data_IF_404790831702
#
_entry.id   IF_404790831702
#
_cell.length_a   1.000
_cell.length_b   1.000
_cell.length_c   1.000
_cell.angle_alpha   90.00
_cell.angle_beta   90.00
_cell.angle_gamma   90.00
#
_symmetry.space_group_name_H-M   'P 1'
#
loop_
_entity.id
_entity.type
_entity.pdbx_description
1 polymer ?
#
# COMPACT_ATOMS: atom_id res chain seq x y z
N UNK A 1 -18.25 14.07 44.05
CA UNK A 1 -18.64 14.79 43.09
C UNK A 1 -18.06 14.17 41.84
N UNK A 2 -19.38 13.70 40.98
CA UNK A 2 -20.42 14.38 40.71
C UNK A 2 -20.99 13.66 39.66
N UNK A 3 -21.77 12.86 39.86
CA UNK A 3 -22.45 12.01 38.44
C UNK A 3 -23.54 13.04 38.10
N UNK A 4 -23.81 12.70 36.86
CA UNK A 4 -25.16 13.36 36.19
C UNK A 4 -25.37 13.26 34.77
N UNK A 5 -26.00 11.98 34.53
CA UNK A 5 -27.29 11.91 33.61
C UNK A 5 -28.36 13.26 33.12
N UNK A 6 -28.77 13.52 32.39
CA UNK A 6 -30.09 13.99 32.31
C UNK A 6 -30.57 14.76 31.30
N UNK A 7 -31.21 14.48 29.91
CA UNK A 7 -32.47 13.61 29.66
C UNK A 7 -33.62 15.08 29.93
N UNK A 8 -34.08 14.60 28.61
CA UNK A 8 -35.69 15.15 28.64
C UNK A 8 -36.30 16.70 28.17
N UNK A 9 -36.56 16.43 26.53
CA UNK A 9 -38.31 16.99 26.14
C UNK A 9 -38.51 18.17 26.42
N UNK A 10 -39.17 18.75 25.38
CA UNK A 10 -41.02 18.85 25.23
C UNK A 10 -41.44 19.26 23.52
N UNK A 11 -42.38 19.08 22.63
CA UNK A 11 -43.71 19.19 22.02
C UNK A 11 -43.31 20.58 21.18
N UNK A 12 -43.98 20.61 20.25
CA UNK A 12 -44.99 19.84 19.56
C UNK A 12 -46.24 20.78 18.77
N UNK A 13 -45.70 20.26 17.06
CA UNK A 13 -46.77 20.51 16.33
C UNK A 13 -47.34 21.92 15.61
N UNK A 14 -48.23 21.72 14.84
CA UNK A 14 -48.34 21.56 13.37
C UNK A 14 -48.38 22.36 11.87
N UNK A 15 -48.72 21.82 11.01
CA UNK A 15 -48.95 22.08 9.66
C UNK A 15 -48.15 22.00 8.47
N UNK A 16 -47.93 20.88 7.98
CA UNK A 16 -48.89 20.74 6.44
C UNK A 16 -49.25 21.49 5.15
N UNK A 17 -48.26 21.69 4.10
CA UNK A 17 -48.85 20.46 3.14
C UNK A 17 -48.39 21.17 1.94
N UNK A 18 -47.99 19.78 0.45
CA UNK A 18 -47.73 19.45 -0.10
C UNK A 18 -46.53 20.53 -1.37
N UNK A 19 -45.75 20.60 -2.62
CA UNK A 19 -45.76 19.22 -3.31
C UNK A 19 -45.07 19.59 -4.51
N UNK A 20 -44.32 18.57 -4.66
CA UNK A 20 -43.16 18.15 -6.55
C UNK A 20 -41.94 19.35 -6.07
N UNK A 21 -41.12 18.91 -6.81
CA UNK A 21 -41.01 17.64 -8.03
C UNK A 21 -39.33 17.66 -8.49
N UNK A 22 -38.99 16.55 -8.63
CA UNK A 22 -37.24 16.02 -9.56
C UNK A 22 -36.33 16.52 -8.69
N UNK A 23 -35.68 15.61 -8.36
CA UNK A 23 -34.34 15.28 -8.89
C UNK A 23 -33.75 13.85 -8.23
N UNK A 24 -33.24 12.82 -9.37
CA UNK A 24 -32.67 11.56 -9.43
C UNK A 24 -31.27 11.92 -8.35
N UNK A 25 -31.41 10.72 -7.66
CA UNK A 25 -30.35 10.12 -7.09
C UNK A 25 -29.86 8.86 -7.26
N UNK A 26 -28.95 8.29 -7.80
CA UNK A 26 -28.92 6.87 -8.32
C UNK A 26 -27.98 6.03 -7.08
N UNK A 27 -27.95 4.68 -6.27
CA UNK A 27 -27.25 3.95 -6.03
C UNK A 27 -26.67 3.34 -6.24
N UNK A 28 -24.96 3.47 -6.64
CA UNK A 28 -24.22 3.03 -7.30
C UNK A 28 -23.24 2.28 -6.41
N UNK A 29 -22.81 0.97 -6.13
CA UNK A 29 -22.25 0.28 -5.04
C UNK A 29 -20.70 0.53 -5.89
N UNK A 30 -19.96 0.92 -5.36
CA UNK A 30 -18.18 0.88 -5.54
C UNK A 30 -17.93 -0.47 -6.26
N UNK A 31 -18.09 -0.51 -7.31
CA UNK A 31 -17.17 -1.52 -8.43
C UNK A 31 -15.60 -0.97 -7.90
N UNK A 32 -14.72 -1.82 -7.19
CA UNK A 32 -13.04 -1.80 -7.53
C UNK A 32 -13.47 -2.02 -8.91
N UNK A 33 -13.13 -0.72 -9.64
CA UNK A 33 -12.77 -0.99 -11.20
C UNK A 33 -10.85 -0.83 -11.10
N UNK A 34 -10.53 -2.26 -11.25
CA UNK A 34 -8.79 -2.18 -11.15
C UNK A 34 -8.85 -2.05 -12.99
N UNK A 35 -8.52 -0.41 -13.10
CA UNK A 35 -8.12 0.22 -13.76
C UNK A 35 -5.73 -0.35 -14.52
N UNK A 36 -5.99 -1.67 -15.32
CA UNK A 36 -4.49 -1.30 -15.99
C UNK A 36 -4.29 -0.76 -16.66
N UNK A 37 -3.71 0.53 -16.22
CA UNK A 37 -2.75 1.16 -17.51
C UNK A 37 -1.78 1.45 -17.17
N UNK A 38 -0.40 0.47 -17.34
CA UNK A 38 0.12 0.83 -17.63
C UNK A 38 1.11 1.98 -19.00
N UNK A 39 1.02 2.97 -17.88
CA UNK A 39 1.18 4.46 -19.05
C UNK A 39 2.84 4.65 -18.92
N UNK A 40 3.55 4.16 -20.35
CA UNK A 40 4.51 4.33 -20.77
C UNK A 40 5.58 5.82 -20.33
N UNK A 41 4.80 6.53 -19.08
CA UNK A 41 5.32 7.92 -19.16
C UNK A 41 6.10 8.08 -17.63
N UNK A 42 6.02 6.60 -17.20
CA UNK A 42 7.18 6.82 -15.62
C UNK A 42 8.21 6.62 -15.95
N UNK A 43 9.08 6.31 -17.30
CA UNK A 43 10.89 5.69 -17.46
C UNK A 43 11.14 7.37 -17.15
N UNK A 44 10.71 8.08 -17.60
CA UNK A 44 11.27 9.65 -17.52
C UNK A 44 11.63 10.21 -15.76
N UNK A 45 11.24 9.65 -15.12
CA UNK A 45 11.06 10.23 -13.65
C UNK A 45 11.97 9.46 -12.64
N UNK A 46 12.60 8.51 -13.06
CA UNK A 46 13.31 6.72 -12.68
C UNK A 46 14.68 7.26 -13.13
N UNK A 47 14.76 8.10 -13.83
CA UNK A 47 16.41 8.80 -14.56
C UNK A 47 17.10 8.79 -13.58
N UNK A 48 16.91 9.01 -11.97
CA UNK A 48 17.85 9.83 -11.02
C UNK A 48 18.47 8.73 -10.19
N UNK A 49 17.63 7.44 -10.21
CA UNK A 49 17.93 6.10 -9.47
C UNK A 49 18.80 5.85 -10.08
N UNK A 50 20.33 5.73 -10.30
CA UNK A 50 21.47 5.11 -10.72
C UNK A 50 21.59 3.62 -10.24
N UNK A 51 21.29 2.47 -11.11
CA UNK A 51 20.97 1.30 -10.72
C UNK A 51 22.44 1.56 -10.57
N UNK A 52 22.86 0.41 -8.74
CA UNK A 52 24.13 0.19 -8.88
C UNK A 52 24.41 -1.50 -8.88
N UNK A 53 22.84 -1.88 -9.17
CA UNK A 53 22.89 -3.44 -9.00
C UNK A 53 21.93 -4.06 -10.49
N UNK A 54 22.40 -5.21 -10.91
CA UNK A 54 21.51 -6.02 -12.31
C UNK A 54 21.38 -7.16 -11.74
N UNK A 55 20.11 -8.01 -12.06
CA UNK A 55 20.16 -9.33 -11.98
C UNK A 55 20.22 -9.60 -12.92
N UNK A 56 21.90 -10.94 -13.02
CA UNK A 56 22.04 -11.50 -14.11
C UNK A 56 21.50 -12.91 -14.16
N UNK A 57 21.78 -13.60 -15.32
CA UNK A 57 20.84 -14.60 -15.87
C UNK A 57 20.64 -15.82 -14.79
N UNK A 58 19.48 -15.99 -14.26
CA UNK A 58 19.02 -16.63 -13.06
C UNK A 58 18.44 -18.30 -13.40
N UNK A 59 18.98 -19.13 -13.05
CA UNK A 59 18.34 -20.73 -13.24
C UNK A 59 16.90 -20.79 -14.23
N UNK A 60 16.38 -21.13 -14.91
CA UNK A 60 14.71 -21.28 -14.99
C UNK A 60 13.79 -21.62 -13.92
N UNK A 61 14.21 -22.53 -13.30
CA UNK A 61 13.75 -23.02 -12.13
C UNK A 61 13.94 -22.17 -10.87
N UNK A 62 14.82 -21.35 -10.98
CA UNK A 62 14.88 -19.84 -9.68
C UNK A 62 13.86 -19.42 -9.13
N UNK A 63 13.06 -19.24 -8.51
CA UNK A 63 12.29 -18.63 -7.64
C UNK A 63 12.49 -17.84 -6.53
N UNK A 64 13.77 -16.63 -6.95
CA UNK A 64 14.37 -16.07 -6.13
C UNK A 64 13.43 -14.95 -5.19
N UNK A 65 13.24 -14.43 -3.78
CA UNK A 65 12.64 -14.10 -2.96
C UNK A 65 13.55 -12.22 -3.15
N UNK A 66 12.09 -11.55 -3.25
CA UNK A 66 12.47 -9.95 -2.62
C UNK A 66 11.87 -9.64 -1.21
N UNK A 67 12.36 -9.16 -0.31
CA UNK A 67 11.74 -9.13 1.13
C UNK A 67 11.69 -7.28 1.22
N UNK A 68 10.51 -7.17 1.55
CA UNK A 68 10.05 -5.63 2.07
C UNK A 68 9.97 -5.39 3.54
N UNK A 69 10.70 -4.34 4.04
CA UNK A 69 10.62 -4.33 5.70
C UNK A 69 9.84 -2.90 5.90
N UNK A 70 8.83 -3.01 6.62
CA UNK A 70 8.21 -1.40 6.44
C UNK A 70 8.53 -1.56 8.28
N UNK A 71 9.82 -1.01 8.74
CA UNK A 71 10.11 -0.83 10.06
C UNK A 71 9.05 0.01 11.33
N UNK A 72 8.50 0.80 10.55
CA UNK A 72 7.38 1.29 11.39
C UNK A 72 6.48 0.59 12.37
N UNK A 73 6.19 -0.66 11.27
CA UNK A 73 4.89 -1.93 11.68
C UNK A 73 5.27 -2.56 13.33
N UNK A 74 4.29 -2.42 13.71
CA UNK A 74 4.75 -3.36 14.72
C UNK A 74 5.24 -2.98 16.21
N UNK A 75 5.97 -3.89 16.76
CA UNK A 75 6.92 -3.57 17.90
C UNK A 75 7.67 -2.67 17.61
N UNK A 76 8.07 -2.17 16.08
CA UNK A 76 8.91 -1.13 15.77
C UNK A 76 10.25 -1.96 15.78
N UNK A 77 10.41 -3.53 15.39
CA UNK A 77 11.51 -3.70 15.57
C UNK A 77 12.59 -4.52 14.00
N UNK A 78 12.31 -3.79 13.42
CA UNK A 78 12.04 -3.50 11.51
C UNK A 78 13.74 -3.53 11.73
N UNK A 79 14.72 -2.86 12.35
CA UNK A 79 15.99 -3.01 11.94
C UNK A 79 17.17 -4.31 12.46
N UNK A 80 16.51 -4.53 13.98
CA UNK A 80 16.58 -6.08 13.75
C UNK A 80 16.60 -7.18 12.77
N UNK A 81 15.16 -6.95 12.74
CA UNK A 81 14.91 -8.25 11.36
C UNK A 81 15.72 -8.47 10.06
N UNK A 82 15.66 -6.54 9.72
CA UNK A 82 16.32 -6.51 8.05
C UNK A 82 18.03 -6.60 8.72
N UNK A 83 18.74 -6.35 9.50
CA UNK A 83 19.95 -6.99 9.68
C UNK A 83 20.35 -8.63 10.28
N UNK A 84 18.90 -9.24 10.43
CA UNK A 84 19.17 -10.64 10.38
C UNK A 84 18.89 -10.95 8.96
N UNK A 85 18.12 -10.75 8.03
CA UNK A 85 17.78 -11.08 6.73
C UNK A 85 18.93 -10.64 5.91
N UNK A 86 19.03 -9.19 6.42
CA UNK A 86 20.81 -9.18 5.34
C UNK A 86 21.84 -10.26 5.56
N UNK A 87 21.88 -10.92 7.36
CA UNK A 87 22.57 -11.78 6.78
C UNK A 87 22.10 -13.48 6.44
N UNK A 88 21.05 -13.55 6.22
CA UNK A 88 20.92 -14.94 5.62
C UNK A 88 20.27 -14.73 4.06
N UNK A 89 20.30 -13.76 3.57
CA UNK A 89 19.65 -13.15 2.28
C UNK A 89 21.04 -12.42 1.29
N UNK A 90 21.11 -12.22 0.19
CA UNK A 90 21.40 -11.09 -0.39
C UNK A 90 21.36 -9.93 0.10
N UNK A 91 22.00 -9.11 0.42
CA UNK A 91 21.38 -7.45 1.07
C UNK A 91 20.49 -6.83 -0.05
N UNK A 92 20.87 -7.20 -1.13
CA UNK A 92 20.09 -6.41 -2.30
C UNK A 92 18.38 -6.94 -3.18
N UNK A 93 18.38 -8.14 -2.20
CA UNK A 93 17.17 -8.30 -1.90
C UNK A 93 16.35 -7.73 -0.73
N UNK A 94 16.83 -7.41 0.26
CA UNK A 94 16.38 -6.94 1.68
C UNK A 94 15.78 -5.47 1.19
N UNK A 95 14.44 -4.90 1.41
CA UNK A 95 14.74 -3.59 0.50
C UNK A 95 13.41 -3.08 1.81
N UNK A 96 13.95 -2.15 2.43
CA UNK A 96 13.40 -0.95 3.69
C UNK A 96 12.06 -0.11 3.02
N UNK A 97 11.13 -0.08 3.70
CA UNK A 97 9.92 0.57 3.18
C UNK A 97 9.74 1.51 3.72
N UNK A 98 9.65 2.88 3.41
CA UNK A 98 9.96 4.19 4.63
C UNK A 98 8.84 5.06 3.63
N UNK A 99 8.72 6.62 4.56
CA UNK A 99 7.66 7.12 3.63
C UNK A 99 8.62 8.10 2.11
N UNK A 100 9.84 7.84 1.90
CA UNK A 100 10.11 8.46 1.15
C UNK A 100 10.77 7.31 0.43
N UNK A 101 10.86 5.75 0.34
CA UNK A 101 11.39 5.14 0.07
C UNK A 101 10.00 3.94 -0.72
N UNK A 102 9.57 3.47 -1.85
CA UNK A 102 8.71 3.07 -1.42
C UNK A 102 8.89 1.75 -2.34
N UNK A 103 7.55 0.66 -2.66
CA UNK A 103 8.62 -0.68 -2.85
C UNK A 103 9.08 -0.52 -4.58
N UNK A 104 9.10 0.62 -4.99
CA UNK A 104 9.28 0.53 -6.82
C UNK A 104 11.26 -0.15 -6.98
N UNK A 105 11.80 0.55 -6.19
CA UNK A 105 13.31 0.29 -6.09
C UNK A 105 13.22 -0.89 -6.26
N UNK A 106 12.51 -1.99 -5.59
CA UNK A 106 12.90 -3.62 -5.34
C UNK A 106 12.38 -3.95 -6.76
N UNK A 107 10.87 -3.73 -6.95
CA UNK A 107 10.09 -3.88 -8.20
C UNK A 107 10.76 -4.03 -9.27
N UNK A 108 11.59 -2.58 -9.54
CA UNK A 108 12.33 -2.54 -10.67
C UNK A 108 13.56 -3.03 -10.90
N UNK A 109 14.44 -3.56 -9.86
CA UNK A 109 15.41 -4.40 -9.74
C UNK A 109 14.81 -6.19 -10.55
N UNK A 110 13.74 -6.40 -9.72
CA UNK A 110 13.23 -7.64 -10.53
C UNK A 110 12.52 -7.65 -11.27
N UNK A 111 12.08 -6.43 -12.08
CA UNK A 111 11.13 -6.54 -13.42
C UNK A 111 11.71 -7.93 -14.26
N UNK A 112 12.89 -7.90 -14.88
CA UNK A 112 13.63 -8.69 -15.66
C UNK A 112 13.30 -10.54 -15.13
N UNK A 113 13.02 -10.46 -13.46
CA UNK A 113 13.32 -11.90 -13.02
C UNK A 113 11.72 -12.89 -13.35
N UNK A 114 11.77 -13.67 -14.31
CA UNK A 114 9.95 -14.33 -13.93
C UNK A 114 9.79 -15.21 -12.55
N UNK A 115 8.74 -15.06 -12.53
CA UNK A 115 7.95 -15.85 -11.11
C UNK A 115 9.07 -15.82 -9.89
N UNK A 116 9.36 -14.75 -9.57
CA UNK A 116 9.81 -14.19 -8.38
C UNK A 116 8.75 -14.45 -6.90
N UNK A 117 9.29 -14.48 -5.58
CA UNK A 117 8.42 -14.64 -4.60
C UNK A 117 8.77 -13.20 -3.61
N UNK A 118 8.08 -12.37 -3.28
CA UNK A 118 7.87 -11.56 -2.50
C UNK A 118 7.22 -11.76 -0.85
N UNK A 119 8.13 -11.43 0.21
CA UNK A 119 8.21 -11.21 1.18
C UNK A 119 7.48 -9.78 2.04
N UNK A 120 6.82 -9.78 2.84
CA UNK A 120 6.48 -8.23 2.94
C UNK A 120 6.47 -7.92 4.61
N UNK A 121 7.43 -7.72 5.39
CA UNK A 121 7.56 -7.89 7.05
C UNK A 121 6.89 -6.28 7.44
N UNK A 122 6.05 -6.39 8.23
CA UNK A 122 5.49 -5.46 9.59
C UNK A 122 5.45 -5.46 10.65
#
# INVERSE_FOLDING_TARGET
MGETCNGSTNMGGPDQNRDGDAAKKLDSKPSFKRSSSINQKEESQMVGIKQRYELIDLPPDARPLLVFINKKSGAQRGDSLRQRLNILLNPVQVVELSSTQGPEVGLYLFRRVPHFRILVCG
#
